data_IF_464205319371
#
_entry.id   IF_464205319371
#
_cell.length_a   1.000
_cell.length_b   1.000
_cell.length_c   1.000
_cell.angle_alpha   90.00
_cell.angle_beta   90.00
_cell.angle_gamma   90.00
#
_symmetry.space_group_name_H-M   'P 1'
#
loop_
_entity.id
_entity.type
_entity.pdbx_description
1 polymer ?
#
# COMPACT_ATOMS: atom_id res chain seq x y z
N UNK A 1 -14.02 -42.11 7.74
CA UNK A 1 -14.94 -40.80 7.98
C UNK A 1 -14.52 -39.66 8.32
N UNK A 2 -14.14 -39.34 9.94
CA UNK A 2 -13.26 -38.38 10.55
C UNK A 2 -11.86 -37.49 9.90
N UNK A 3 -11.41 -38.50 9.30
CA UNK A 3 -10.01 -37.76 8.72
C UNK A 3 -9.90 -36.42 7.64
N UNK A 4 -10.82 -37.04 6.91
CA UNK A 4 -11.08 -36.06 5.71
C UNK A 4 -12.25 -34.58 5.99
N UNK A 5 -12.69 -34.56 7.69
CA UNK A 5 -14.22 -33.62 7.88
C UNK A 5 -12.74 -32.64 8.27
N UNK A 6 -11.54 -32.60 8.52
CA UNK A 6 -10.94 -31.76 9.51
C UNK A 6 -10.15 -30.64 8.57
N UNK A 7 -9.46 -31.67 7.78
CA UNK A 7 -9.40 -30.42 6.42
C UNK A 7 -10.37 -29.75 5.55
N UNK A 8 -11.55 -30.65 5.70
CA UNK A 8 -12.84 -29.53 4.64
C UNK A 8 -13.47 -28.34 6.03
N UNK A 9 -13.21 -28.73 7.57
CA UNK A 9 -13.55 -27.73 8.33
C UNK A 9 -12.49 -26.51 8.32
N UNK A 10 -11.23 -26.74 8.18
CA UNK A 10 -10.18 -26.28 8.49
C UNK A 10 -10.07 -25.46 7.03
N UNK A 11 -10.17 -25.98 5.75
CA UNK A 11 -10.74 -24.95 4.49
C UNK A 11 -11.91 -23.85 4.39
N UNK A 12 -13.12 -24.52 4.60
CA UNK A 12 -14.20 -23.48 5.06
C UNK A 12 -13.78 -22.64 5.79
N UNK A 13 -13.39 -22.53 7.40
CA UNK A 13 -12.40 -21.95 8.56
C UNK A 13 -12.10 -21.05 7.72
N UNK A 14 -10.78 -21.61 7.07
CA UNK A 14 -9.78 -20.31 6.49
C UNK A 14 -10.31 -19.36 5.30
N UNK A 15 -11.62 -20.09 4.59
CA UNK A 15 -12.41 -19.13 3.81
C UNK A 15 -13.10 -18.55 3.90
N UNK A 16 -13.56 -18.63 5.58
CA UNK A 16 -14.82 -17.75 5.55
C UNK A 16 -13.99 -16.59 6.72
N UNK A 17 -12.54 -16.89 7.19
CA UNK A 17 -11.66 -15.96 8.01
C UNK A 17 -10.59 -14.99 6.60
N UNK A 18 -11.00 -15.28 5.30
CA UNK A 18 -10.40 -14.80 4.22
C UNK A 18 -11.31 -13.76 3.78
N UNK A 19 -9.86 -12.56 4.09
CA UNK A 19 -10.50 -11.36 3.66
C UNK A 19 -10.49 -11.03 2.89
N UNK A 20 -12.58 -10.69 1.70
CA UNK A 20 -12.37 -9.81 1.03
C UNK A 20 -12.00 -8.60 0.89
N UNK A 21 -11.07 -8.28 0.01
CA UNK A 21 -10.68 -6.96 -0.46
C UNK A 21 -11.61 -6.46 -1.30
N UNK A 22 -12.00 -4.87 -1.10
CA UNK A 22 -12.47 -4.51 -1.94
C UNK A 22 -12.04 -4.19 -3.24
N UNK A 23 -10.48 -3.72 -3.24
CA UNK A 23 -9.62 -3.63 -4.43
C UNK A 23 -8.65 -4.84 -4.10
N UNK A 24 -8.72 -5.47 -5.45
CA UNK A 24 -7.55 -6.39 -5.57
C UNK A 24 -5.93 -5.50 -5.75
N UNK A 25 -5.96 -4.05 -6.54
CA UNK A 25 -4.99 -3.33 -6.38
C UNK A 25 -4.85 -1.82 -5.51
N UNK A 26 -4.43 -1.59 -4.63
CA UNK A 26 -4.15 -0.15 -4.09
C UNK A 26 -2.80 0.51 -5.30
N UNK A 27 -3.12 1.62 -5.88
CA UNK A 27 -1.62 2.18 -6.52
C UNK A 27 -1.85 3.30 -6.10
N UNK A 28 -0.16 3.21 -4.78
CA UNK A 28 0.64 4.32 -4.48
C UNK A 28 1.11 4.77 -5.37
N UNK A 29 0.96 6.24 -5.43
CA UNK A 29 2.43 7.49 -6.56
C UNK A 29 2.27 8.71 -5.48
N UNK A 30 3.18 9.18 -6.66
CA UNK A 30 3.61 11.00 -6.23
C UNK A 30 2.89 11.38 -7.36
N UNK A 31 1.72 12.27 -7.29
CA UNK A 31 1.01 12.70 -8.07
C UNK A 31 1.73 13.64 -8.67
N UNK A 32 2.58 14.71 -8.62
CA UNK A 32 3.65 15.17 -9.38
C UNK A 32 4.33 14.56 -10.83
N UNK A 33 4.59 13.09 -10.35
CA UNK A 33 5.62 12.65 -11.11
C UNK A 33 4.86 11.62 -11.92
N UNK A 34 4.16 10.86 -11.33
CA UNK A 34 3.75 9.41 -11.91
C UNK A 34 2.11 9.06 -12.09
N UNK A 35 1.74 10.33 -11.97
CA UNK A 35 -0.03 10.31 -12.19
C UNK A 35 -0.23 9.65 -13.62
N UNK A 36 0.34 9.83 -14.69
CA UNK A 36 -0.54 9.89 -15.87
C UNK A 36 0.20 7.87 -16.16
N UNK A 37 1.72 7.82 -15.47
CA UNK A 37 1.21 6.40 -15.24
C UNK A 37 0.44 5.45 -14.60
N UNK A 38 0.76 5.96 -13.39
CA UNK A 38 -0.68 5.41 -12.12
C UNK A 38 -1.87 5.02 -13.03
N UNK A 39 -2.07 6.14 -14.27
CA UNK A 39 -3.90 6.07 -14.45
C UNK A 39 -3.70 5.41 -15.75
N UNK A 40 -2.92 5.09 -16.35
CA UNK A 40 -2.39 3.95 -17.64
C UNK A 40 -2.43 2.52 -16.96
N UNK A 41 -2.19 2.30 -15.83
CA UNK A 41 -1.33 1.03 -15.09
C UNK A 41 -2.94 1.01 -14.55
N UNK A 42 -3.81 1.59 -13.87
CA UNK A 42 -5.15 1.35 -13.95
C UNK A 42 -5.83 0.69 -15.02
N UNK A 43 -6.22 1.97 -15.68
CA UNK A 43 -6.62 0.94 -16.66
C UNK A 43 -6.16 -0.55 -17.85
N UNK A 44 -5.20 -0.83 -17.49
CA UNK A 44 -4.52 -2.12 -18.13
C UNK A 44 -4.57 -2.98 -17.20
N UNK A 45 -4.44 -2.67 -15.94
CA UNK A 45 -5.36 -4.29 -14.57
C UNK A 45 -6.91 -4.43 -14.59
N UNK A 46 -7.23 -2.75 -14.91
CA UNK A 46 -9.25 -3.31 -14.52
C UNK A 46 -9.63 -3.84 -16.13
N UNK A 47 -8.62 -3.83 -17.23
CA UNK A 47 -8.70 -4.30 -18.68
C UNK A 47 -8.30 -5.57 -18.36
N UNK A 48 -7.60 -6.16 -17.59
CA UNK A 48 -7.05 -7.69 -17.19
C UNK A 48 -8.03 -9.04 -17.04
N UNK A 49 -8.50 -9.87 -17.35
CA UNK A 49 -9.80 -10.89 -17.07
C UNK A 49 -9.11 -11.61 -15.58
N UNK A 50 -7.82 -11.33 -15.44
CA UNK A 50 -7.29 -12.14 -13.60
C UNK A 50 -7.61 -10.95 -13.13
N UNK A 51 -7.74 -9.59 -13.13
CA UNK A 51 -8.41 -8.81 -11.86
C UNK A 51 -9.60 -9.05 -12.08
N UNK A 52 -10.01 -9.47 -11.07
CA UNK A 52 -11.18 -9.58 -10.17
C UNK A 52 -12.14 -8.61 -9.53
N UNK A 53 -11.01 -8.02 -8.72
CA UNK A 53 -11.87 -6.94 -8.12
C UNK A 53 -11.15 -5.24 -8.44
N UNK A 54 -12.04 -4.61 -8.07
CA UNK A 54 -11.73 -3.35 -8.28
C UNK A 54 -9.88 -2.16 -8.24
N UNK A 55 -9.30 -1.53 -8.96
CA UNK A 55 -8.13 -0.86 -8.18
C UNK A 55 -8.51 0.49 -8.25
N UNK A 56 -7.65 0.43 -6.74
CA UNK A 56 -8.07 2.37 -5.95
C UNK A 56 -6.98 2.75 -6.91
N UNK A 57 -7.17 4.11 -6.65
CA UNK A 57 -6.31 5.20 -7.40
C UNK A 57 -6.98 6.51 -6.81
N UNK A 58 -5.93 6.69 -5.54
CA UNK A 58 -5.98 8.14 -4.63
C UNK A 58 -6.37 9.18 -5.59
N UNK A 59 -5.98 9.46 -6.94
CA UNK A 59 -6.34 11.17 -7.37
C UNK A 59 -7.65 10.57 -8.00
N UNK A 60 -8.35 9.49 -8.39
CA UNK A 60 -9.78 9.48 -8.76
C UNK A 60 -11.06 9.69 -7.42
N UNK A 61 -10.45 9.18 -5.78
CA UNK A 61 -11.13 9.19 -5.17
C UNK A 61 -10.57 9.81 -3.90
N UNK A 62 -10.72 11.63 -4.54
CA UNK A 62 -10.18 12.66 -3.30
C UNK A 62 -10.89 12.74 -2.05
N UNK A 63 -10.32 11.80 -0.84
CA UNK A 63 -11.20 11.44 -0.15
C UNK A 63 -9.25 11.95 1.47
N UNK A 64 -10.44 11.80 2.85
CA UNK A 64 -9.38 12.23 3.43
C UNK A 64 -8.33 11.19 3.49
N UNK A 65 -7.17 11.73 4.14
CA UNK A 65 -5.95 10.81 4.78
C UNK A 65 -6.62 9.29 5.15
N UNK A 66 -7.40 9.64 6.32
CA UNK A 66 -8.19 8.73 7.17
C UNK A 66 -8.76 7.18 5.89
N UNK A 67 -9.71 7.61 5.16
CA UNK A 67 -9.97 6.68 4.18
C UNK A 67 -9.00 6.70 3.43
N UNK A 68 -7.74 6.74 3.17
CA UNK A 68 -6.38 6.16 2.37
C UNK A 68 -5.89 4.95 3.09
N UNK A 69 -5.38 5.40 3.90
CA UNK A 69 -5.00 4.14 5.18
C UNK A 69 -5.83 3.65 5.58
N UNK A 70 -7.28 3.58 5.71
CA UNK A 70 -8.08 2.37 6.35
C UNK A 70 -8.54 2.01 4.34
N UNK A 71 -7.95 2.10 3.79
CA UNK A 71 -8.14 1.64 2.05
C UNK A 71 -7.21 0.63 2.10
N UNK A 72 -5.87 0.90 2.43
CA UNK A 72 -4.68 0.65 2.98
C UNK A 72 -4.69 -0.68 3.51
N UNK A 73 -5.38 -0.19 5.06
CA UNK A 73 -5.29 -1.44 5.79
C UNK A 73 -6.06 -2.16 5.66
N UNK A 74 -7.23 -2.19 5.06
CA UNK A 74 -8.43 -3.07 5.26
C UNK A 74 -8.94 -3.53 3.94
N UNK A 75 -9.30 -2.35 3.20
CA UNK A 75 -9.74 -2.76 1.85
C UNK A 75 -9.17 -3.18 0.24
N UNK A 76 -7.84 -3.19 0.54
CA UNK A 76 -6.61 -3.54 -0.52
C UNK A 76 -6.40 -4.61 -0.14
N UNK A 77 -5.48 -5.77 -1.39
CA UNK A 77 -5.19 -7.02 -1.25
C UNK A 77 -3.47 -6.76 -1.63
N UNK A 78 -2.88 -5.84 -2.48
CA UNK A 78 -1.74 -5.83 -2.75
C UNK A 78 -1.57 -4.12 -3.05
N UNK A 79 -0.21 -3.34 -2.48
CA UNK A 79 -0.04 -1.78 -3.14
C UNK A 79 0.91 -1.96 -3.69
N UNK A 80 0.84 -1.30 -4.90
CA UNK A 80 1.90 -1.34 -5.75
C UNK A 80 1.86 0.20 -5.64
N UNK A 81 3.84 -0.26 -5.35
CA UNK A 81 4.02 1.62 -5.10
C UNK A 81 4.80 1.98 -6.21
N UNK A 82 4.54 3.29 -6.80
CA UNK A 82 5.69 3.55 -8.05
C UNK A 82 6.55 4.17 -7.63
N UNK A 83 7.29 4.02 -7.39
CA UNK A 83 8.36 4.49 -7.08
C UNK A 83 9.36 5.60 -7.38
N UNK A 84 8.78 6.82 -7.76
CA UNK A 84 9.90 8.06 -8.32
C UNK A 84 11.08 8.32 -7.06
N UNK A 85 12.03 9.25 -7.65
CA UNK A 85 12.45 10.15 -6.56
C UNK A 85 12.48 10.85 -5.51
N UNK A 86 11.25 11.14 -5.76
CA UNK A 86 10.86 11.82 -4.75
C UNK A 86 9.74 11.14 -3.17
N UNK A 87 9.49 9.77 -4.03
CA UNK A 87 8.50 9.15 -4.04
C UNK A 87 8.42 9.11 -1.85
N UNK A 88 9.39 8.51 -1.32
CA UNK A 88 9.62 8.50 0.20
C UNK A 88 9.76 10.06 0.75
N UNK A 89 9.67 10.95 0.12
CA UNK A 89 10.07 11.99 0.55
C UNK A 89 8.26 12.90 0.62
N UNK A 90 7.64 12.39 0.10
CA UNK A 90 6.39 12.25 0.17
C UNK A 90 5.01 11.70 1.93
N UNK A 91 5.00 12.56 2.81
CA UNK A 91 4.53 12.00 3.87
C UNK A 91 3.07 11.05 3.70
N UNK A 92 2.24 11.07 2.39
CA UNK A 92 1.06 10.29 2.28
C UNK A 92 2.00 9.02 1.80
N UNK A 93 2.91 9.11 0.52
CA UNK A 93 3.75 7.99 0.06
C UNK A 93 3.93 6.87 1.63
N UNK A 94 4.75 7.89 2.24
CA UNK A 94 5.24 7.18 3.32
C UNK A 94 4.42 6.56 4.29
N UNK A 95 3.42 7.30 4.78
CA UNK A 95 2.15 6.92 5.51
C UNK A 95 1.59 5.43 4.88
N UNK A 96 0.99 5.35 3.43
CA UNK A 96 0.89 3.87 3.28
C UNK A 96 2.13 2.94 3.19
N UNK A 97 3.46 2.87 2.81
CA UNK A 97 4.54 2.28 3.25
C UNK A 97 4.34 1.61 4.63
N UNK A 98 4.46 2.50 5.33
CA UNK A 98 4.32 2.16 7.07
C UNK A 98 3.25 1.10 7.53
N UNK A 99 1.73 1.48 6.59
CA UNK A 99 0.69 0.92 7.58
C UNK A 99 0.68 -0.35 6.45
N UNK A 100 0.95 -0.50 5.72
CA UNK A 100 1.11 -1.62 4.64
C UNK A 100 2.11 -2.95 5.49
N UNK A 101 2.60 -2.06 5.62
CA UNK A 101 4.24 -2.66 6.99
C UNK A 101 3.35 -3.12 7.33
N UNK A 102 2.39 -2.36 8.89
CA UNK A 102 2.05 -2.65 9.83
C UNK A 102 0.99 -3.80 9.40
N UNK A 103 0.39 -3.62 8.97
CA UNK A 103 -0.89 -4.47 8.58
C UNK A 103 -0.87 -5.60 7.83
N UNK A 104 0.81 -5.93 6.97
CA UNK A 104 1.38 -7.14 6.41
C UNK A 104 0.56 -7.26 4.85
N UNK A 105 0.33 -6.20 4.46
CA UNK A 105 -0.48 -5.94 3.21
C UNK A 105 0.48 -6.40 2.31
N UNK A 106 0.58 -7.39 1.14
CA UNK A 106 1.90 -7.09 0.32
C UNK A 106 2.10 -5.94 -0.26
N UNK A 107 3.25 -5.32 -0.59
CA UNK A 107 3.78 -4.63 -1.03
C UNK A 107 4.49 -4.69 -2.59
N UNK A 108 4.39 -4.27 -3.65
CA UNK A 108 4.83 -4.39 -4.66
C UNK A 108 5.37 -3.31 -5.23
N UNK A 109 6.84 -2.83 -5.30
CA UNK A 109 7.50 -2.12 -5.82
C UNK A 109 7.50 -1.73 -7.10
N UNK A 110 7.29 -1.04 -8.25
CA UNK A 110 7.74 -0.58 -9.37
C UNK A 110 8.48 0.67 -9.27
N UNK A 111 9.91 0.44 -9.74
CA UNK A 111 11.17 1.58 -9.76
C UNK A 111 11.02 1.98 -10.88
N UNK A 112 11.20 3.55 -10.55
CA UNK A 112 11.69 3.83 -11.83
C UNK A 112 13.24 4.45 -11.52
N UNK A 113 13.96 4.68 -13.16
CA UNK A 113 15.29 4.42 -12.49
C UNK A 113 15.67 5.98 -12.10
N UNK A 114 14.92 7.06 -11.83
CA UNK A 114 14.79 8.12 -10.73
C UNK A 114 15.22 8.25 -9.74
N UNK A 115 14.82 6.45 -9.00
CA UNK A 115 14.32 6.06 -7.12
C UNK A 115 15.59 5.37 -6.87
N UNK A 116 15.75 6.45 -5.53
CA UNK A 116 17.11 5.55 -4.93
C UNK A 116 16.35 5.02 -3.71
N UNK A 117 16.51 3.49 -3.53
CA UNK A 117 16.21 3.09 -2.43
C UNK A 117 16.96 3.54 -0.95
N UNK A 118 16.22 3.86 0.20
CA UNK A 118 16.61 4.52 1.41
C UNK A 118 17.79 3.77 1.98
N UNK A 119 19.07 4.13 2.16
CA UNK A 119 19.99 4.03 2.80
C UNK A 119 20.05 3.93 4.79
N UNK A 120 20.86 3.42 5.23
CA UNK A 120 20.54 3.62 6.66
C UNK A 120 20.27 4.74 7.07
N UNK A 121 21.53 5.52 6.14
CA UNK A 121 21.79 6.89 7.02
C UNK A 121 20.65 8.07 6.68
N UNK A 122 19.70 8.05 5.66
CA UNK A 122 18.76 8.21 5.04
C UNK A 122 17.27 7.68 6.00
N UNK A 123 17.43 6.97 6.31
CA UNK A 123 16.17 6.17 7.02
C UNK A 123 16.51 6.83 8.71
N UNK A 124 17.56 6.70 9.24
CA UNK A 124 18.21 7.75 10.65
C UNK A 124 17.54 8.93 10.80
N UNK A 125 17.27 9.22 9.41
CA UNK A 125 17.14 10.45 9.32
C UNK A 125 15.63 11.44 9.08
N UNK A 126 14.92 10.26 8.57
CA UNK A 126 13.37 10.52 7.75
C UNK A 126 12.76 11.45 8.80
N UNK A 127 12.77 11.47 9.90
CA UNK A 127 12.35 12.76 10.55
C UNK A 127 12.54 14.34 10.54
N UNK A 128 14.06 14.51 9.95
CA UNK A 128 14.25 15.27 9.72
C UNK A 128 14.21 15.94 7.77
N UNK A 129 14.02 14.88 7.13
CA UNK A 129 13.77 14.63 5.39
C UNK A 129 12.59 14.90 5.63
N UNK A 130 11.72 14.30 5.91
CA UNK A 130 9.87 14.32 6.03
C UNK A 130 9.04 14.70 6.83
N UNK A 131 8.14 15.60 6.56
CA UNK A 131 7.37 16.39 7.45
C UNK A 131 6.86 15.11 8.16
N UNK A 132 6.78 14.93 9.12
CA UNK A 132 6.06 13.65 9.67
C UNK A 132 4.80 13.63 10.73
N UNK A 133 4.67 15.19 11.03
CA UNK A 133 3.88 15.92 11.84
C UNK A 133 2.63 15.23 10.99
N UNK A 134 1.53 15.34 10.27
CA UNK A 134 0.80 14.23 9.91
C UNK A 134 0.82 13.16 10.22
N UNK A 135 1.58 12.28 10.04
CA UNK A 135 1.67 10.87 10.09
C UNK A 135 1.93 10.80 11.70
N UNK A 136 2.10 11.57 12.42
CA UNK A 136 2.35 11.57 14.10
C UNK A 136 0.66 11.80 14.51
N UNK A 137 0.20 12.57 13.87
CA UNK A 137 -1.38 12.86 13.87
C UNK A 137 -1.91 11.79 13.85
N UNK A 138 -1.54 10.93 12.85
CA UNK A 138 -2.45 9.37 12.65
C UNK A 138 -2.25 8.68 13.53
N UNK A 139 -1.42 8.52 14.30
CA UNK A 139 -0.61 7.87 15.54
C UNK A 139 0.09 6.68 14.85
N UNK A 140 1.56 7.58 13.72
CA UNK A 140 2.19 6.35 13.40
C UNK A 140 3.39 7.30 13.78
N UNK A 141 4.14 6.42 14.50
CA UNK A 141 5.72 7.12 15.14
C UNK A 141 6.89 6.94 14.68
N UNK A 142 7.50 7.93 14.68
CA UNK A 142 8.90 7.67 13.87
C UNK A 142 9.51 5.85 13.81
N UNK A 143 9.84 5.47 15.38
CA UNK A 143 10.13 3.61 15.22
C UNK A 143 9.52 3.02 14.08
N UNK A 144 8.31 3.45 13.86
CA UNK A 144 7.37 2.41 13.12
C UNK A 144 7.55 2.73 11.70
N UNK A 145 8.09 3.91 11.37
CA UNK A 145 8.54 4.68 9.85
C UNK A 145 9.34 4.29 9.48
N UNK A 146 10.60 3.97 10.60
CA UNK A 146 12.27 3.44 10.36
C UNK A 146 11.79 1.67 9.95
N UNK A 147 10.97 1.30 10.81
CA UNK A 147 11.17 -0.22 10.87
C UNK A 147 10.48 -0.82 9.47
N UNK A 148 9.41 0.23 8.83
CA UNK A 148 9.00 -0.39 7.56
C UNK A 148 9.75 0.03 6.68
N UNK A 149 10.57 1.07 5.96
CA UNK A 149 11.96 0.96 5.10
C UNK A 149 13.00 0.23 5.07
#
# INVERSE_FOLDING_TARGET
MLATLVPILRGCFLRLLKRTATYQFFLSHHNAAACAMTRLLKMQLQGNPKVKNDVFLDSDNLLDLDTLLDTVSHNCGVVVALCTRDYLERPWCLAEVVISHANKVPMFPIRFDSFEAPDKDWIAQVGDNVDLYVLTEKGLSLDATEAAL
#
